data_IF_347517529968
#
_entry.id   IF_347517529968
#
_cell.length_a   1.000
_cell.length_b   1.000
_cell.length_c   1.000
_cell.angle_alpha   90.00
_cell.angle_beta   90.00
_cell.angle_gamma   90.00
#
_symmetry.space_group_name_H-M   'P 1'
#
loop_
_entity.id
_entity.type
_entity.pdbx_description
1 polymer ?
#
# COMPACT_ATOMS: atom_id res chain seq x y z
N UNK A 1 -29.01 38.80 -44.23
CA UNK A 1 -28.06 39.75 -45.02
C UNK A 1 -26.93 40.47 -43.95
N UNK A 2 -25.67 39.20 -44.03
CA UNK A 2 -24.51 40.50 -43.06
C UNK A 2 -23.72 41.18 -44.07
N UNK A 3 -23.62 42.52 -42.54
CA UNK A 3 -23.38 43.67 -43.08
C UNK A 3 -21.84 43.60 -43.78
N UNK A 4 -20.85 43.51 -44.50
CA UNK A 4 -19.71 43.63 -44.49
C UNK A 4 -19.38 44.54 -44.82
N UNK A 5 -19.41 45.94 -43.52
CA UNK A 5 -18.57 46.38 -43.70
C UNK A 5 -17.13 46.11 -43.49
N UNK A 6 -16.52 45.73 -44.41
CA UNK A 6 -15.10 45.60 -44.82
C UNK A 6 -14.35 46.47 -45.73
N UNK A 7 -14.12 47.65 -45.10
CA UNK A 7 -12.81 48.69 -45.69
C UNK A 7 -11.25 48.46 -45.40
N UNK A 8 -11.61 47.46 -46.74
CA UNK A 8 -10.09 46.93 -47.55
C UNK A 8 -9.48 48.08 -48.24
N UNK A 9 -8.71 49.15 -47.21
CA UNK A 9 -7.83 50.30 -47.73
C UNK A 9 -6.70 49.63 -48.22
N UNK A 10 -6.12 49.58 -48.78
CA UNK A 10 -4.61 49.47 -49.47
C UNK A 10 -3.76 50.70 -48.87
N UNK A 11 -2.62 50.50 -47.89
CA UNK A 11 -1.70 51.19 -47.73
C UNK A 11 -1.13 52.11 -48.83
N UNK A 12 -0.13 53.21 -48.50
CA UNK A 12 0.79 53.85 -49.19
C UNK A 12 1.91 53.20 -49.37
N UNK A 13 1.84 52.07 -50.72
CA UNK A 13 2.89 51.55 -51.05
C UNK A 13 2.56 50.28 -52.10
N UNK A 14 1.15 50.21 -52.34
CA UNK A 14 0.60 48.79 -53.24
C UNK A 14 1.00 47.71 -52.20
N UNK A 15 0.72 47.62 -51.00
CA UNK A 15 0.75 46.68 -49.83
C UNK A 15 -0.73 46.17 -49.94
N UNK A 16 -1.15 44.77 -50.32
CA UNK A 16 -2.23 43.96 -49.69
C UNK A 16 -2.94 44.28 -48.75
N UNK A 17 -4.13 44.89 -48.43
CA UNK A 17 -4.33 45.02 -47.14
C UNK A 17 -4.65 43.84 -46.47
N UNK A 18 -4.09 43.36 -45.04
CA UNK A 18 -4.15 42.09 -44.58
C UNK A 18 -5.38 42.22 -44.12
N UNK A 19 -6.08 41.39 -43.78
CA UNK A 19 -7.37 41.24 -43.10
C UNK A 19 -7.13 40.86 -41.92
N UNK A 20 -8.07 41.69 -40.93
CA UNK A 20 -7.76 41.18 -39.18
C UNK A 20 -8.09 39.73 -38.57
N UNK A 21 -7.01 39.63 -38.05
CA UNK A 21 -7.39 38.16 -37.40
C UNK A 21 -8.79 37.93 -36.29
N UNK A 22 -9.32 37.05 -36.82
CA UNK A 22 -10.70 36.72 -35.79
C UNK A 22 -10.38 36.94 -34.45
N UNK A 23 -11.05 37.55 -33.79
CA UNK A 23 -10.57 37.25 -32.30
C UNK A 23 -11.11 36.11 -31.26
N UNK A 24 -10.16 35.46 -30.23
CA UNK A 24 -9.94 34.97 -30.08
C UNK A 24 -11.41 33.74 -29.24
N UNK A 25 -11.05 32.59 -28.83
CA UNK A 25 -12.61 31.98 -28.46
C UNK A 25 -12.53 32.13 -26.53
N UNK A 26 -13.63 32.42 -26.10
CA UNK A 26 -13.60 32.37 -24.83
C UNK A 26 -12.88 31.33 -23.99
N UNK A 27 -12.64 31.60 -23.34
CA UNK A 27 -12.10 30.04 -22.21
C UNK A 27 -13.22 29.35 -21.53
N UNK A 28 -13.27 27.82 -21.69
CA UNK A 28 -13.56 27.12 -21.89
C UNK A 28 -14.23 27.00 -20.03
N UNK A 29 -15.64 27.42 -19.68
CA UNK A 29 -16.00 27.26 -18.14
C UNK A 29 -16.00 25.60 -18.01
N UNK A 30 -14.92 25.57 -16.87
CA UNK A 30 -15.39 23.72 -16.22
C UNK A 30 -16.46 23.62 -15.49
N UNK A 31 -16.99 22.15 -16.58
CA UNK A 31 -18.53 21.51 -16.16
C UNK A 31 -18.61 21.23 -14.62
N UNK A 32 -19.93 21.71 -14.27
CA UNK A 32 -20.61 20.99 -13.20
C UNK A 32 -20.60 19.64 -12.81
N UNK A 33 -19.17 18.82 -12.66
CA UNK A 33 -19.14 17.50 -11.71
C UNK A 33 -20.14 17.08 -10.63
N UNK A 34 -20.72 16.08 -10.80
CA UNK A 34 -21.78 16.09 -9.51
C UNK A 34 -20.88 15.55 -8.34
N UNK A 35 -21.65 15.76 -7.05
CA UNK A 35 -20.58 15.24 -6.06
C UNK A 35 -20.43 13.79 -6.07
N UNK A 36 -19.54 13.02 -5.49
CA UNK A 36 -19.30 11.98 -5.24
C UNK A 36 -20.46 11.34 -4.39
N UNK A 37 -20.91 10.39 -4.66
CA UNK A 37 -21.48 9.23 -3.24
C UNK A 37 -21.40 8.92 -2.11
N UNK A 38 -21.87 8.66 -1.18
CA UNK A 38 -21.66 8.70 0.03
C UNK A 38 -20.60 7.24 0.47
N UNK A 39 -19.18 7.10 1.12
CA UNK A 39 -18.78 5.82 1.34
C UNK A 39 -19.79 5.37 2.36
N UNK A 40 -19.81 3.66 2.10
CA UNK A 40 -20.36 2.90 2.81
C UNK A 40 -19.26 2.95 4.23
N UNK A 41 -19.77 2.69 5.66
CA UNK A 41 -18.82 2.67 6.29
C UNK A 41 -18.31 0.75 6.59
N UNK A 42 -17.10 0.50 6.41
CA UNK A 42 -16.76 -0.43 6.84
C UNK A 42 -17.47 -1.32 8.01
N UNK A 43 -17.43 -2.49 7.81
CA UNK A 43 -18.69 -3.13 9.26
C UNK A 43 -17.73 -3.11 10.34
N UNK A 44 -18.52 -2.42 11.66
CA UNK A 44 -18.00 -2.17 12.82
C UNK A 44 -17.17 -3.34 13.41
N UNK A 45 -17.80 -5.13 12.79
CA UNK A 45 -17.25 -5.94 13.75
C UNK A 45 -16.05 -6.54 13.02
N UNK A 46 -15.03 -7.03 14.21
CA UNK A 46 -13.64 -7.42 14.08
C UNK A 46 -13.84 -8.64 13.03
N UNK A 47 -13.13 -8.50 12.17
CA UNK A 47 -12.60 -9.99 11.11
C UNK A 47 -12.52 -11.35 12.68
N UNK A 48 -13.42 -12.15 12.55
CA UNK A 48 -13.44 -13.17 13.10
C UNK A 48 -12.23 -14.44 12.88
N UNK A 49 -11.23 -14.23 12.82
CA UNK A 49 -10.42 -14.66 12.24
C UNK A 49 -8.93 -15.19 13.11
N UNK A 50 -8.36 -14.49 13.79
CA UNK A 50 -7.06 -14.62 14.65
C UNK A 50 -7.93 -14.93 16.33
N UNK A 51 -7.51 -16.04 16.86
CA UNK A 51 -7.39 -16.54 18.43
C UNK A 51 -6.49 -14.88 19.06
N UNK A 52 -7.45 -14.58 19.86
CA UNK A 52 -6.28 -12.96 20.40
C UNK A 52 -5.31 -14.03 21.39
N UNK A 53 -5.71 -15.19 21.78
CA UNK A 53 -4.57 -15.40 22.51
C UNK A 53 -2.99 -16.27 21.94
N UNK A 54 -2.28 -15.99 22.92
CA UNK A 54 -0.97 -16.96 22.47
C UNK A 54 -0.82 -17.81 22.06
N UNK A 55 -0.01 -18.60 21.42
CA UNK A 55 -0.29 -20.59 21.16
C UNK A 55 0.63 -20.67 22.96
N UNK A 56 0.18 -22.09 23.17
CA UNK A 56 0.55 -22.62 24.52
C UNK A 56 2.06 -22.73 24.59
N UNK A 57 3.01 -22.60 25.73
CA UNK A 57 4.51 -22.68 25.18
C UNK A 57 4.61 -24.17 25.23
N UNK A 58 5.90 -24.26 24.04
CA UNK A 58 5.83 -25.49 24.08
C UNK A 58 6.79 -26.01 25.03
N UNK A 59 7.22 -27.25 25.39
CA UNK A 59 7.88 -27.94 26.26
C UNK A 59 9.14 -27.33 26.26
N UNK A 60 10.03 -27.50 27.22
CA UNK A 60 11.40 -27.06 26.81
C UNK A 60 12.11 -28.28 26.03
N UNK A 61 12.98 -27.71 24.86
CA UNK A 61 13.76 -28.92 24.42
C UNK A 61 14.80 -29.48 25.12
N UNK A 62 14.80 -29.92 26.11
CA UNK A 62 15.42 -30.47 27.30
C UNK A 62 15.95 -31.61 26.21
N UNK A 63 17.26 -32.17 25.72
CA UNK A 63 17.63 -34.01 25.60
C UNK A 63 17.15 -34.23 26.79
N UNK A 64 16.73 -35.98 26.54
CA UNK A 64 16.29 -36.43 27.46
C UNK A 64 17.79 -36.92 28.56
N UNK A 65 17.30 -36.46 29.76
CA UNK A 65 18.37 -36.67 30.55
C UNK A 65 19.41 -38.28 30.40
N UNK A 66 20.64 -38.30 30.40
CA UNK A 66 21.46 -39.14 30.06
C UNK A 66 20.80 -40.37 30.98
N UNK A 67 21.13 -41.80 30.17
CA UNK A 67 20.73 -42.45 31.19
C UNK A 67 22.35 -42.79 32.55
N UNK A 68 21.67 -43.00 33.61
CA UNK A 68 22.73 -43.28 34.73
C UNK A 68 24.08 -43.83 33.99
N UNK A 69 25.16 -43.20 34.71
CA UNK A 69 26.61 -43.89 34.12
C UNK A 69 26.67 -45.29 34.00
N UNK A 70 26.88 -46.11 32.91
CA UNK A 70 26.82 -47.73 33.55
C UNK A 70 28.37 -48.06 34.09
N UNK A 71 28.06 -49.12 34.81
CA UNK A 71 29.66 -49.77 35.27
C UNK A 71 30.69 -49.78 34.03
N UNK A 72 30.20 -49.99 32.99
CA UNK A 72 31.40 -49.63 31.86
C UNK A 72 31.90 -48.32 31.68
N UNK A 73 31.30 -47.02 32.05
CA UNK A 73 31.29 -45.94 32.24
C UNK A 73 32.30 -45.51 32.98
N UNK A 74 32.42 -46.33 34.50
CA UNK A 74 33.12 -45.88 35.31
C UNK A 74 34.86 -46.89 35.34
N UNK A 75 35.76 -45.63 35.71
CA UNK A 75 37.36 -46.15 35.80
C UNK A 75 37.35 -47.57 36.29
N UNK A 76 38.04 -48.63 35.79
CA UNK A 76 38.09 -49.59 36.50
C UNK A 76 38.43 -49.88 37.96
N UNK A 77 37.58 -49.94 39.06
CA UNK A 77 38.04 -50.13 40.45
C UNK A 77 37.11 -49.04 41.30
N UNK A 78 36.12 -48.42 40.40
CA UNK A 78 35.54 -47.69 41.03
C UNK A 78 34.06 -48.28 40.99
N UNK A 79 33.35 -49.06 42.44
CA UNK A 79 31.97 -49.34 42.95
C UNK A 79 30.78 -48.48 42.28
N UNK A 80 30.14 -48.77 41.97
CA UNK A 80 28.40 -48.29 41.98
C UNK A 80 28.25 -47.99 43.21
N UNK A 81 27.80 -46.31 43.24
CA UNK A 81 27.36 -45.55 44.27
C UNK A 81 26.36 -46.72 44.66
N UNK A 82 26.08 -46.88 46.11
CA UNK A 82 24.25 -47.26 46.40
C UNK A 82 23.79 -46.21 46.71
N UNK A 83 22.45 -46.56 46.41
CA UNK A 83 21.28 -45.41 46.49
C UNK A 83 21.11 -45.48 48.14
N UNK A 84 21.19 -44.15 48.54
CA UNK A 84 21.36 -43.94 49.90
C UNK A 84 19.76 -43.60 49.94
N UNK A 85 18.87 -44.96 50.83
CA UNK A 85 17.53 -45.11 51.02
C UNK A 85 16.96 -43.57 52.07
#
# INVERSE_FOLDING_TARGET
MMQFNRSFAAGPANTPAVPDTPPEAPPLTPGNVPPAPPVESPPEDEPQGIPTEPPPELPPNAPPEAPPATPIDLPPGRDPRRPQE
#
